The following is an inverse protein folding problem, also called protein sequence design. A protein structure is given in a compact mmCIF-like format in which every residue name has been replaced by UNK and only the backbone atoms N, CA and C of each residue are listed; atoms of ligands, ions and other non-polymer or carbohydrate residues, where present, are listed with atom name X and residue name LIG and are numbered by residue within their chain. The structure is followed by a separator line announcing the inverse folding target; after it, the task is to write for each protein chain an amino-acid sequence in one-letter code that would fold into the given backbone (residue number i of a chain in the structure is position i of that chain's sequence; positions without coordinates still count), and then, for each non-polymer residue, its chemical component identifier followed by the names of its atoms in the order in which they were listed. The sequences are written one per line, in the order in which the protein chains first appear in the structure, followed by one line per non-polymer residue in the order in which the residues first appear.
data_IF_820301581054
#
_entry.id   IF_820301581054
#
_cell.length_a   1.000
_cell.length_b   1.000
_cell.length_c   1.000
_cell.angle_alpha   90.00
_cell.angle_beta   90.00
_cell.angle_gamma   90.00
#
_symmetry.space_group_name_H-M   'P 1'
#
loop_
_entity.id
_entity.type
_entity.pdbx_description
1 polymer ?
#
# COMPACT_ATOMS: atom_id res chain seq x y z
N UNK A 1 22.30 4.73 0.33
CA UNK A 1 22.38 6.08 -0.44
C UNK A 1 21.94 6.61 -1.44
N UNK A 2 22.59 5.73 -2.67
CA UNK A 2 22.41 6.44 -4.20
C UNK A 2 22.08 5.37 -4.84
N UNK A 3 21.41 4.18 -4.50
CA UNK A 3 20.65 3.56 -5.21
C UNK A 3 19.28 4.15 -5.97
N UNK A 4 19.65 4.13 -7.47
CA UNK A 4 18.91 4.95 -8.36
C UNK A 4 17.27 4.46 -8.51
N UNK A 5 17.43 3.42 -7.96
CA UNK A 5 16.18 2.86 -8.04
C UNK A 5 15.38 2.87 -6.83
N UNK A 6 15.96 2.61 -5.73
CA UNK A 6 15.12 3.43 -4.41
C UNK A 6 14.30 4.42 -4.77
N UNK A 7 13.43 4.27 -3.77
CA UNK A 7 12.35 5.19 -3.23
C UNK A 7 12.52 5.83 -2.12
N UNK A 8 12.57 6.68 -1.58
CA UNK A 8 12.77 6.84 0.34
C UNK A 8 11.55 7.48 0.40
N UNK A 9 10.71 6.65 1.47
CA UNK A 9 9.78 6.99 2.07
C UNK A 9 9.69 8.59 2.76
N UNK A 10 8.72 9.37 3.13
CA UNK A 10 8.70 10.54 3.41
C UNK A 10 8.53 10.46 5.02
N UNK A 11 9.60 11.09 5.20
CA UNK A 11 10.22 10.83 6.77
C UNK A 11 9.35 11.44 8.09
N UNK A 12 8.23 12.74 7.15
CA UNK A 12 7.13 12.83 7.91
C UNK A 12 5.96 11.80 8.82
N UNK A 13 5.76 10.83 7.47
CA UNK A 13 5.36 10.00 7.16
C UNK A 13 5.18 8.72 7.93
N UNK A 14 6.77 8.32 8.02
CA UNK A 14 7.49 8.07 8.62
C UNK A 14 7.21 7.54 10.48
N UNK A 15 7.52 9.36 10.81
CA UNK A 15 7.18 9.52 12.16
C UNK A 15 5.60 9.37 12.45
N UNK A 16 4.81 9.53 11.78
CA UNK A 16 3.30 9.45 12.64
C UNK A 16 2.94 7.75 12.26
N UNK A 17 3.69 7.13 11.32
CA UNK A 17 3.72 5.38 11.47
C UNK A 17 4.23 4.81 12.43
N UNK A 18 5.24 5.07 13.03
CA UNK A 18 5.95 4.46 14.34
C UNK A 18 5.01 5.06 15.17
N UNK A 19 4.23 6.33 15.31
CA UNK A 19 3.81 7.10 16.69
C UNK A 19 2.47 6.17 17.08
N UNK A 20 2.62 5.49 18.40
CA UNK A 20 1.14 5.19 18.95
C UNK A 20 0.13 6.45 19.09
N UNK A 21 0.54 7.53 19.31
CA UNK A 21 -0.71 8.74 19.37
C UNK A 21 -1.26 8.85 17.71
N UNK A 22 -0.37 9.02 16.82
CA UNK A 22 -1.30 9.38 15.74
C UNK A 22 -1.24 8.40 14.84
N UNK A 23 -0.93 7.07 14.92
CA UNK A 23 -1.15 5.57 13.98
C UNK A 23 -2.51 5.13 14.67
N UNK A 24 -3.65 5.62 14.03
CA UNK A 24 -5.03 4.01 14.66
C UNK A 24 -4.35 2.73 14.73
N UNK A 25 -3.50 2.06 14.30
CA UNK A 25 -3.28 0.79 14.24
C UNK A 25 -3.12 0.73 15.58
N UNK A 26 -2.73 1.80 16.07
CA UNK A 26 -2.08 1.13 17.88
C UNK A 26 -3.45 0.90 18.24
N UNK A 27 -4.78 1.13 17.69
CA UNK A 27 -5.74 1.01 18.37
C UNK A 27 -5.87 -1.04 19.33
N UNK A 28 -5.10 -1.31 18.04
CA UNK A 28 -5.06 -3.18 17.94
C UNK A 28 -3.64 -3.85 17.94
N UNK A 29 -2.98 -3.13 17.51
CA UNK A 29 -1.26 -3.29 17.32
C UNK A 29 -0.50 -3.47 18.66
N UNK A 30 0.07 -3.94 18.55
CA UNK A 30 1.43 -3.87 19.61
C UNK A 30 2.97 -3.60 19.00
N UNK A 31 3.36 -2.59 19.22
CA UNK A 31 4.90 -2.60 18.39
C UNK A 31 6.07 -2.11 19.42
N UNK A 32 7.42 -2.70 18.92
CA UNK A 32 8.80 -2.56 19.58
C UNK A 32 9.76 -2.05 18.48
N UNK A 33 10.41 -1.71 18.66
CA UNK A 33 11.79 -1.24 17.68
C UNK A 33 13.07 -1.48 17.77
N UNK A 34 13.71 -2.62 17.25
CA UNK A 34 15.02 -2.87 17.28
C UNK A 34 16.07 -2.26 16.46
N UNK A 35 17.42 -1.60 16.90
CA UNK A 35 18.18 -1.35 16.79
C UNK A 35 19.55 -2.30 16.73
N UNK A 36 20.61 -2.16 15.82
CA UNK A 36 21.83 -3.47 16.24
C UNK A 36 22.68 -2.62 15.88
N UNK A 37 23.87 -2.27 16.61
CA UNK A 37 24.91 -2.09 16.97
C UNK A 37 26.33 -3.04 16.77
N UNK A 38 27.20 -2.63 15.38
CA UNK A 38 28.52 -2.74 15.59
C UNK A 38 29.64 -2.30 15.80
N UNK A 39 30.68 -2.53 16.56
CA UNK A 39 31.81 -1.34 17.11
C UNK A 39 30.99 0.15 17.44
N UNK A 40 29.94 0.51 17.74
CA UNK A 40 29.44 1.59 17.82
C UNK A 40 28.64 2.35 17.23
N UNK A 41 28.77 1.37 15.84
CA UNK A 41 28.22 2.05 14.55
C UNK A 41 26.60 0.97 14.53
N UNK A 42 25.07 2.22 14.08
CA UNK A 42 24.42 1.80 14.11
C UNK A 42 24.69 0.37 12.21
N UNK A 43 23.96 -0.46 11.97
CA UNK A 43 24.29 -1.55 11.31
C UNK A 43 22.62 -2.16 10.52
N UNK A 44 21.89 -1.89 11.75
CA UNK A 44 20.56 -2.66 11.45
C UNK A 44 19.55 -2.33 12.47
N UNK A 45 18.30 -2.45 11.62
CA UNK A 45 16.98 -2.38 12.30
C UNK A 45 15.41 -2.96 12.17
N UNK A 46 14.93 -3.40 12.54
CA UNK A 46 13.68 -3.88 12.71
C UNK A 46 12.78 -3.39 13.79
N UNK A 47 11.27 -3.51 13.18
CA UNK A 47 10.11 -3.83 13.76
C UNK A 47 9.64 -4.39 14.26
N UNK A 48 9.28 -4.76 15.45
CA UNK A 48 8.42 -6.72 15.92
C UNK A 48 7.03 -5.96 16.38
N UNK A 49 6.06 -6.14 15.61
CA UNK A 49 5.05 -5.94 15.34
C UNK A 49 3.57 -6.93 16.09
N UNK A 50 3.18 -6.95 16.54
CA UNK A 50 1.46 -8.21 16.58
C UNK A 50 0.39 -7.01 16.04
N UNK A 51 0.20 -7.30 15.33
CA UNK A 51 -1.85 -6.91 14.56
C UNK A 51 -2.72 -8.32 15.38
N UNK A 52 -3.18 -7.55 16.60
CA UNK A 52 -4.48 -8.54 17.21
C UNK A 52 -5.52 -9.28 16.30
N UNK A 53 -6.08 -7.89 15.47
CA UNK A 53 -6.94 -8.32 14.66
C UNK A 53 -7.23 -9.24 13.70
N UNK A 54 -5.68 -9.20 13.03
CA UNK A 54 -5.30 -9.99 11.80
C UNK A 54 -4.71 -11.32 12.49
N UNK A 55 -3.97 -11.83 12.96
CA UNK A 55 -4.39 -12.56 14.37
C UNK A 55 -5.94 -13.92 14.67
N UNK A 56 -6.88 -12.37 15.08
CA UNK A 56 -7.91 -13.06 15.18
C UNK A 56 -8.55 -13.43 13.93
N UNK A 57 -8.61 -12.93 12.82
CA UNK A 57 -9.47 -12.67 11.33
C UNK A 57 -8.83 -13.88 11.28
N UNK A 58 -7.41 -14.69 11.15
CA UNK A 58 -6.78 -15.43 10.57
C UNK A 58 -6.32 -16.81 11.80
N UNK A 59 -6.86 -16.68 12.83
CA UNK A 59 -7.08 -17.29 13.98
C UNK A 59 -5.29 -18.47 14.31
N UNK A 60 -4.52 -17.43 13.81
CA UNK A 60 -2.83 -17.28 13.94
C UNK A 60 -2.55 -16.68 15.45
N UNK A 61 -1.42 -17.01 15.41
CA UNK A 61 -0.35 -16.26 16.89
C UNK A 61 1.08 -15.70 16.37
N UNK A 62 0.82 -14.55 14.94
CA UNK A 62 1.66 -14.26 14.50
C UNK A 62 2.58 -12.86 15.01
N UNK A 63 3.98 -13.04 15.00
CA UNK A 63 4.54 -11.35 15.16
C UNK A 63 5.10 -11.46 13.94
N UNK A 64 4.46 -10.16 13.63
CA UNK A 64 5.59 -9.37 12.27
C UNK A 64 6.78 -9.04 12.75
N UNK A 65 7.55 -8.87 11.41
CA UNK A 65 8.80 -8.28 11.54
C UNK A 65 8.49 -7.23 10.18
N UNK A 66 9.08 -5.93 10.77
CA UNK A 66 8.64 -5.08 9.24
C UNK A 66 10.06 -3.55 9.35
N UNK A 67 10.06 -3.12 8.36
CA UNK A 67 11.16 -1.92 8.32
C UNK A 67 12.48 -2.71 8.20
N UNK A 68 12.64 -3.80 8.18
CA UNK A 68 13.99 -4.40 8.54
C UNK A 68 15.44 -3.88 7.70
N UNK A 69 16.38 -3.37 7.81
CA UNK A 69 17.31 -3.08 6.97
C UNK A 69 18.30 -3.31 7.80
N UNK A 70 19.47 -4.13 7.07
CA UNK A 70 20.73 -4.22 7.54
C UNK A 70 22.03 -3.94 6.84
N UNK A 71 23.42 -4.10 6.89
CA UNK A 71 24.19 -4.57 6.31
C UNK A 71 24.67 -6.27 6.12
N UNK A 72 25.47 -5.89 5.06
CA UNK A 72 25.44 -7.90 4.23
C UNK A 72 26.52 -8.72 5.42
N UNK A 73 26.06 -8.68 6.33
CA UNK A 73 26.54 -9.38 7.86
C UNK A 73 25.34 -10.55 8.91
N UNK A 74 25.14 -11.59 8.22
CA UNK A 74 24.77 -12.79 8.79
C UNK A 74 24.32 -12.70 10.14
N UNK A 75 25.57 -12.12 10.97
CA UNK A 75 24.90 -11.71 12.36
C UNK A 75 24.11 -11.33 13.12
N UNK A 76 24.18 -9.82 12.14
CA UNK A 76 23.58 -8.58 11.76
C UNK A 76 21.86 -9.46 11.81
N UNK A 77 21.55 -9.74 10.69
CA UNK A 77 20.37 -9.84 10.47
C UNK A 77 19.87 -11.37 11.35
N UNK A 78 20.57 -12.05 11.86
CA UNK A 78 20.21 -13.10 12.79
C UNK A 78 20.10 -12.01 13.94
N UNK A 79 20.52 -11.51 14.42
CA UNK A 79 20.69 -10.18 16.26
C UNK A 79 19.07 -9.96 15.89
N UNK A 80 18.91 -9.18 14.64
CA UNK A 80 17.71 -8.56 14.57
C UNK A 80 16.00 -9.51 14.38
N UNK A 81 16.32 -10.74 14.30
CA UNK A 81 15.25 -11.64 13.89
C UNK A 81 15.32 -12.04 15.04
N UNK A 82 16.15 -12.69 15.90
CA UNK A 82 16.24 -12.87 17.09
C UNK A 82 15.30 -12.31 17.79
N UNK A 83 15.72 -11.13 17.74
CA UNK A 83 15.42 -10.14 19.16
C UNK A 83 13.49 -9.81 18.82
N UNK A 84 13.40 -9.56 17.13
CA UNK A 84 11.89 -9.96 17.24
C UNK A 84 11.47 -11.40 17.76
N UNK A 85 11.54 -12.49 17.39
CA UNK A 85 11.25 -13.67 18.37
C UNK A 85 11.49 -13.88 19.61
N UNK A 86 11.97 -13.01 20.22
CA UNK A 86 12.16 -13.44 21.50
C UNK A 86 11.54 -12.28 22.23
N UNK A 87 10.92 -10.82 21.30
CA UNK A 87 9.88 -10.38 22.21
C UNK A 87 8.12 -10.82 21.60
N UNK A 88 8.23 -11.58 20.95
CA UNK A 88 7.02 -12.32 20.16
C UNK A 88 6.50 -13.50 21.37
N UNK A 89 7.97 -13.73 21.59
CA UNK A 89 7.17 -15.30 22.48
C UNK A 89 7.24 -14.63 24.12
N UNK A 90 7.20 -13.90 24.23
CA UNK A 90 7.11 -13.35 25.80
C UNK A 90 5.84 -12.87 25.78
N UNK A 91 5.24 -12.54 24.72
CA UNK A 91 3.85 -12.19 23.86
C UNK A 91 2.71 -13.46 23.91
N UNK A 92 3.37 -15.01 23.83
CA UNK A 92 2.89 -15.63 23.19
C UNK A 92 2.53 -16.50 21.94
N UNK A 93 3.44 -15.73 20.61
CA UNK A 93 3.54 -15.47 19.84
C UNK A 93 4.29 -17.35 19.54
N UNK A 94 3.55 -17.69 18.21
CA UNK A 94 4.65 -18.67 17.80
C UNK A 94 4.65 -18.82 16.37
N UNK A 95 4.50 -17.94 15.49
CA UNK A 95 4.58 -17.85 14.41
C UNK A 95 5.51 -16.50 13.75
N UNK A 96 6.59 -16.49 13.09
CA UNK A 96 7.45 -15.51 12.50
C UNK A 96 6.88 -15.12 11.09
N UNK A 97 6.04 -14.02 10.77
CA UNK A 97 6.57 -13.32 9.18
C UNK A 97 6.79 -12.42 8.92
N UNK A 98 6.92 -12.03 7.70
CA UNK A 98 7.45 -10.86 7.29
C UNK A 98 8.24 -10.70 6.27
N UNK A 99 8.85 -9.51 5.86
CA UNK A 99 8.38 -8.15 6.14
C UNK A 99 6.90 -7.79 6.27
N UNK A 100 6.14 -7.32 6.87
CA UNK A 100 4.93 -6.62 7.08
C UNK A 100 4.70 -5.82 8.39
N UNK A 101 4.06 -4.89 7.83
CA UNK A 101 3.56 -3.36 8.56
C UNK A 101 2.91 -3.66 9.57
N UNK A 102 2.29 -2.59 10.05
CA UNK A 102 0.99 -2.40 10.91
C UNK A 102 -0.05 -3.36 10.28
N UNK A 103 -0.76 -2.61 9.25
CA UNK A 103 -1.49 -3.20 8.35
C UNK A 103 -1.61 -2.96 6.72
N UNK A 104 -2.17 -3.84 6.05
CA UNK A 104 -2.35 -4.02 4.36
C UNK A 104 -1.92 -2.75 3.90
N UNK A 105 -2.29 -1.61 4.42
CA UNK A 105 -1.81 -0.26 3.87
C UNK A 105 -0.37 -0.17 4.09
N UNK A 106 1.01 -0.86 4.70
CA UNK A 106 1.89 -0.50 4.93
C UNK A 106 2.54 -1.15 3.84
N UNK A 107 3.97 -0.78 3.90
CA UNK A 107 4.75 -1.61 2.62
C UNK A 107 4.86 -3.40 3.22
N UNK A 108 4.71 -4.20 2.05
CA UNK A 108 5.30 -5.36 2.67
C UNK A 108 5.61 -6.55 1.57
N UNK A 109 6.61 -7.57 2.13
CA UNK A 109 7.27 -8.10 1.36
C UNK A 109 9.28 -7.59 1.55
N UNK A 110 9.40 -8.58 0.40
CA UNK A 110 10.57 -8.24 0.08
C UNK A 110 10.76 -8.56 -1.68
N UNK A 111 11.59 -7.46 -2.00
CA UNK A 111 12.18 -7.12 -3.39
C UNK A 111 12.89 -8.70 -3.99
N UNK A 112 12.27 -9.14 -4.35
CA UNK A 112 13.25 -10.70 -5.19
C UNK A 112 13.44 -10.86 -6.67
N UNK A 113 12.74 -9.56 -7.40
CA UNK A 113 13.11 -9.39 -9.03
C UNK A 113 13.28 -7.72 -9.20
N UNK A 114 13.45 -7.42 -10.03
CA UNK A 114 13.81 -5.98 -10.75
C UNK A 114 14.05 -4.90 -9.44
N UNK A 115 15.44 -5.47 -9.65
CA UNK A 115 16.43 -4.71 -9.14
C UNK A 115 16.71 -3.46 -9.64
N UNK A 116 16.74 -3.60 -10.79
CA UNK A 116 17.07 -2.38 -11.34
C UNK A 116 15.85 -1.15 -12.39
N UNK A 117 14.54 -1.83 -11.74
CA UNK A 117 13.61 -1.08 -11.98
C UNK A 117 13.25 0.08 -10.61
N UNK A 118 12.68 1.43 -11.17
CA UNK A 118 12.44 2.58 -10.48
C UNK A 118 11.36 1.88 -9.59
N UNK A 119 11.17 1.65 -8.22
CA UNK A 119 10.21 1.72 -7.22
C UNK A 119 9.41 2.71 -7.40
N UNK A 120 8.17 2.22 -6.97
CA UNK A 120 7.50 3.33 -6.91
C UNK A 120 6.64 3.66 -4.89
N UNK A 121 5.83 4.40 -4.83
CA UNK A 121 5.58 5.26 -3.28
C UNK A 121 5.69 4.30 -2.69
N UNK A 122 4.15 2.89 -3.51
CA UNK A 122 3.74 1.81 -2.63
C UNK A 122 4.68 0.52 -2.66
N UNK A 123 5.77 0.89 -2.90
CA UNK A 123 6.46 -0.70 -2.80
C UNK A 123 7.80 -0.55 -2.27
N UNK A 124 8.52 -1.70 -1.89
CA UNK A 124 9.59 -1.77 -1.58
C UNK A 124 11.10 -1.84 -2.14
N UNK A 125 11.92 -1.45 -1.64
CA UNK A 125 13.06 -1.33 -2.60
C UNK A 125 14.37 -1.95 -1.08
N UNK A 126 15.04 -3.39 -1.31
CA UNK A 126 15.81 -3.84 -0.56
C UNK A 126 17.30 -4.47 -1.61
N UNK A 127 18.27 -4.35 -0.85
CA UNK A 127 19.47 -5.08 -1.66
C UNK A 127 19.46 -7.03 -1.78
N UNK A 128 19.70 -7.16 -2.62
CA UNK A 128 20.17 -8.41 -3.45
C UNK A 128 20.06 -9.49 -2.13
N UNK A 129 20.75 -9.24 -1.52
CA UNK A 129 21.57 -10.32 0.13
C UNK A 129 20.61 -10.40 0.95
N UNK A 130 19.04 -9.49 1.28
CA UNK A 130 17.97 -9.79 2.08
C UNK A 130 17.28 -11.23 1.98
N UNK A 131 16.40 -11.30 0.83
CA UNK A 131 16.10 -12.79 0.53
C UNK A 131 16.96 -13.83 1.35
N UNK A 132 17.91 -14.02 0.76
CA UNK A 132 19.69 -14.69 1.53
C UNK A 132 19.48 -15.11 2.57
N UNK A 133 19.36 -14.01 3.46
CA UNK A 133 19.73 -13.69 4.78
C UNK A 133 18.88 -14.16 5.63
N UNK A 134 16.94 -13.88 4.84
CA UNK A 134 16.17 -14.73 5.53
C UNK A 134 15.90 -15.95 5.16
N UNK A 135 15.84 -16.42 4.28
CA UNK A 135 15.74 -18.05 3.82
C UNK A 135 16.68 -18.88 4.56
N UNK A 136 18.43 -17.82 4.61
CA UNK A 136 19.44 -19.14 5.82
C UNK A 136 19.09 -18.97 7.00
N UNK A 137 18.06 -18.23 7.73
CA UNK A 137 17.60 -18.34 9.20
C UNK A 137 16.34 -19.66 9.44
N UNK A 138 16.01 -19.94 8.01
CA UNK A 138 14.82 -21.32 8.00
C UNK A 138 13.87 -20.73 7.81
N UNK A 139 13.58 -19.32 7.40
CA UNK A 139 12.05 -18.65 7.24
C UNK A 139 11.61 -19.37 5.35
N UNK A 140 10.75 -19.61 5.19
CA UNK A 140 10.07 -19.96 4.06
C UNK A 140 9.34 -18.92 2.87
N UNK A 141 9.10 -19.50 2.17
CA UNK A 141 8.27 -17.76 1.46
C UNK A 141 6.52 -18.61 1.53
N UNK A 142 5.96 -16.74 2.08
CA UNK A 142 4.76 -17.89 2.39
C UNK A 142 3.79 -16.80 1.19
N UNK A 143 4.07 -15.69 0.77
CA UNK A 143 3.10 -15.31 -0.39
C UNK A 143 4.00 -14.13 -1.67
N UNK A 144 3.74 -14.39 -2.54
CA UNK A 144 4.45 -13.31 -3.73
C UNK A 144 3.20 -12.42 -4.31
N UNK A 145 3.81 -11.40 -4.11
CA UNK A 145 3.06 -10.06 -4.18
C UNK A 145 3.80 -9.72 -5.98
N UNK A 146 2.86 -9.10 -7.31
CA UNK A 146 3.66 -8.61 -8.55
C UNK A 146 3.06 -7.93 -8.56
N UNK A 147 4.31 -6.41 -9.04
CA UNK A 147 4.02 -5.49 -9.25
C UNK A 147 4.11 -5.40 -10.88
N UNK A 148 3.15 -5.21 -11.77
CA UNK A 148 3.39 -4.94 -13.69
C UNK A 148 3.42 -4.08 -14.27
N UNK A 149 4.01 -3.08 -14.80
CA UNK A 149 4.62 -2.40 -15.85
C UNK A 149 3.54 -2.17 -16.96
N UNK A 150 2.30 -1.84 -16.83
CA UNK A 150 1.91 -1.53 -18.48
C UNK A 150 1.60 -0.58 -19.15
N UNK A 151 1.45 -0.54 -20.73
CA UNK A 151 1.10 0.75 -21.35
C UNK A 151 0.06 1.10 -21.43
N UNK A 152 -0.29 2.11 -21.12
CA UNK A 152 -1.71 2.74 -21.44
C UNK A 152 -1.53 2.95 -23.25
N UNK A 153 -3.02 2.18 -23.67
CA UNK A 153 -3.29 1.98 -25.30
C UNK A 153 -3.36 3.82 -25.48
N UNK A 154 -3.41 4.00 -26.40
CA UNK A 154 -3.79 5.81 -27.46
C UNK A 154 -5.25 5.78 -27.29
N UNK A 155 -6.37 4.69 -27.56
CA UNK A 155 -7.39 4.30 -27.26
C UNK A 155 -8.17 3.34 -26.56
N UNK A 156 -9.85 3.59 -25.69
CA UNK A 156 -9.81 2.23 -25.26
C UNK A 156 -10.21 1.22 -25.99
N UNK A 157 -9.69 -0.26 -25.42
CA UNK A 157 -9.59 -1.57 -27.06
C UNK A 157 -11.17 -1.86 -27.02
N UNK A 158 -11.90 -2.19 -28.30
CA UNK A 158 -13.33 -2.03 -28.67
C UNK A 158 -13.65 -3.28 -27.80
N UNK A 159 -13.03 -4.13 -27.47
CA UNK A 159 -13.39 -5.18 -26.49
C UNK A 159 -13.43 -4.32 -25.26
N UNK A 160 -13.06 -4.12 -24.65
CA UNK A 160 -13.29 -3.40 -23.54
C UNK A 160 -14.60 -2.38 -23.27
N UNK A 161 -14.80 -1.77 -24.50
CA UNK A 161 -15.69 -0.68 -24.20
C UNK A 161 -16.88 -2.02 -24.72
N UNK A 162 -17.38 -2.75 -25.65
CA UNK A 162 -18.18 -3.63 -25.52
C UNK A 162 -18.60 -4.62 -24.21
N UNK A 163 -17.55 -4.62 -23.32
CA UNK A 163 -17.74 -5.87 -21.97
C UNK A 163 -18.25 -4.30 -21.41
N UNK A 164 -18.02 -3.04 -21.40
CA UNK A 164 -18.07 -2.32 -20.72
C UNK A 164 -19.87 -1.80 -20.72
N UNK A 165 -20.00 -1.38 -21.98
CA UNK A 165 -21.56 -1.70 -22.26
C UNK A 165 -22.37 -2.63 -22.25
N UNK A 166 -21.90 -3.94 -21.87
CA UNK A 166 -22.84 -5.05 -21.79
C UNK A 166 -23.43 -5.16 -20.55
N UNK A 167 -22.25 -4.95 -19.33
CA UNK A 167 -22.20 -5.01 -18.33
C UNK A 167 -22.65 -4.03 -17.41
N UNK A 168 -22.65 -2.76 -18.35
CA UNK A 168 -23.20 -1.54 -17.58
C UNK A 168 -24.73 -1.64 -17.60
N UNK A 169 -25.42 -2.05 -19.09
CA UNK A 169 -27.02 -2.58 -19.37
C UNK A 169 -27.80 -3.70 -18.48
N UNK A 170 -26.18 -4.94 -18.02
CA UNK A 170 -27.33 -6.10 -17.95
C UNK A 170 -27.33 -6.18 -16.15
N UNK A 171 -26.57 -4.91 -15.14
CA UNK A 171 -26.14 -4.57 -13.97
C UNK A 171 -26.69 -3.56 -13.58
N UNK A 172 -27.23 -2.75 -14.55
CA UNK A 172 -27.58 -1.44 -14.77
C UNK A 172 -26.89 -0.53 -13.27
N UNK A 173 -25.28 -0.16 -14.26
CA UNK A 173 -24.12 0.23 -13.11
C UNK A 173 -24.03 1.56 -14.33
N UNK A 174 -23.98 2.26 -13.47
CA UNK A 174 -23.25 3.85 -13.62
C UNK A 174 -21.80 4.24 -13.16
N UNK A 175 -21.40 4.57 -14.38
CA UNK A 175 -19.83 5.40 -13.66
C UNK A 175 -19.81 6.71 -12.96
N UNK A 176 -19.70 6.75 -11.81
CA UNK A 176 -19.83 8.29 -11.37
C UNK A 176 -18.21 8.50 -11.18
N UNK A 177 -17.74 10.39 -11.34
CA UNK A 177 -16.80 10.67 -11.31
C UNK A 177 -17.40 11.30 -9.59
N UNK A 178 -15.96 11.74 -9.34
CA UNK A 178 -15.70 13.24 -8.11
C UNK A 178 -15.05 13.93 -8.17
N UNK A 179 -16.14 15.27 -8.34
CA UNK A 179 -15.54 16.78 -9.18
C UNK A 179 -14.95 17.41 -7.97
N UNK A 180 -14.93 17.27 -6.77
CA UNK A 180 -14.04 18.25 -5.99
C UNK A 180 -14.24 16.58 -4.57
N UNK A 181 -12.81 17.58 -3.47
CA UNK A 181 -12.73 17.07 -2.11
C UNK A 181 -14.03 17.51 -1.69
N UNK A 182 -15.02 18.45 -1.66
CA UNK A 182 -16.14 18.54 -1.29
C UNK A 182 -17.14 17.17 -1.93
N UNK A 183 -17.03 16.92 -2.97
CA UNK A 183 -18.05 16.33 -3.30
C UNK A 183 -17.86 14.30 -2.74
N UNK A 184 -16.29 14.71 -2.67
CA UNK A 184 -15.46 13.40 -2.01
C UNK A 184 -15.92 12.95 -0.75
N UNK A 185 -16.09 14.06 0.62
CA UNK A 185 -17.03 14.28 1.55
C UNK A 185 -18.30 13.95 1.85
N UNK A 186 -18.92 14.44 0.85
CA UNK A 186 -20.30 14.47 0.80
C UNK A 186 -21.03 12.91 0.55
N UNK A 187 -22.19 12.78 1.50
CA UNK A 187 -22.53 11.65 1.64
C UNK A 187 -21.82 10.06 2.13
N UNK A 188 -21.02 10.56 2.97
CA UNK A 188 -19.34 9.60 3.11
C UNK A 188 -19.03 8.63 2.27
N UNK A 189 -19.05 9.46 0.89
CA UNK A 189 -18.42 8.98 -0.33
C UNK A 189 -17.00 8.18 -0.02
N UNK A 190 -16.37 8.96 0.62
CA UNK A 190 -14.80 8.76 1.00
C UNK A 190 -14.84 7.33 2.04
N UNK A 191 -15.61 7.26 2.78
CA UNK A 191 -15.80 6.57 4.01
C UNK A 191 -16.35 5.28 3.52
N UNK A 192 -17.19 5.22 2.44
CA UNK A 192 -17.47 4.38 1.71
C UNK A 192 -16.88 3.46 0.59
N UNK A 193 -16.20 4.23 0.17
CA UNK A 193 -14.65 3.56 -0.74
C UNK A 193 -13.91 2.92 0.13
N UNK A 194 -13.60 3.29 1.32
CA UNK A 194 -12.88 2.51 1.94
C UNK A 194 -13.44 1.18 2.65
N UNK A 195 -14.77 1.17 2.88
CA UNK A 195 -15.78 0.01 3.26
C UNK A 195 -15.56 -0.80 2.35
N UNK A 196 -15.90 -0.50 0.79
CA UNK A 196 -15.62 -1.22 -0.01
C UNK A 196 -14.25 -2.22 -0.37
N UNK A 197 -13.16 -1.30 -0.13
CA UNK A 197 -11.81 -1.75 0.00
C UNK A 197 -11.84 -2.75 1.28
N UNK A 198 -12.25 -2.79 1.97
CA UNK A 198 -12.53 -3.92 3.41
C UNK A 198 -13.20 -5.22 2.92
N UNK A 199 -14.08 -5.23 2.12
CA UNK A 199 -15.00 -5.96 2.09
C UNK A 199 -14.39 -6.71 0.22
N UNK A 200 -14.02 -6.08 -0.08
CA UNK A 200 -13.29 -6.52 -1.27
C UNK A 200 -11.99 -7.36 -0.69
N UNK A 201 -11.08 -6.60 -0.47
CA UNK A 201 -10.15 -7.29 0.14
C UNK A 201 -9.53 -8.40 1.16
N UNK A 202 -11.01 -8.55 1.61
CA UNK A 202 -11.47 -9.46 2.72
C UNK A 202 -10.78 -11.14 3.14
N UNK A 203 -10.80 -11.42 1.70
CA UNK A 203 -10.30 -12.61 1.18
C UNK A 203 -8.43 -12.61 0.83
N UNK A 204 -7.90 -11.62 1.06
CA UNK A 204 -6.38 -11.43 0.88
C UNK A 204 -5.76 -11.63 1.73
N UNK A 205 -4.40 -12.45 1.56
CA UNK A 205 -3.45 -12.97 2.48
C UNK A 205 -3.23 -11.67 3.37
N UNK A 206 -2.94 -12.00 4.61
CA UNK A 206 -2.85 -11.35 5.94
C UNK A 206 -3.88 -10.08 6.44
N UNK A 207 -4.77 -9.85 5.29
CA UNK A 207 -5.54 -8.76 5.31
C UNK A 207 -6.17 -8.76 5.94
N UNK A 208 -6.38 -7.69 7.10
CA UNK A 208 -7.45 -7.40 8.25
C UNK A 208 -8.31 -5.77 8.24
N UNK A 209 -9.13 -6.08 8.12
CA UNK A 209 -10.26 -5.01 7.96
C UNK A 209 -10.03 -3.73 8.97
N UNK A 210 -9.74 -2.51 7.72
CA UNK A 210 -9.74 -1.31 8.74
C UNK A 210 -10.72 -0.62 9.71
N UNK A 211 -10.39 -0.40 10.53
CA UNK A 211 -11.26 0.40 11.52
C UNK A 211 -11.68 1.38 11.22
N UNK A 212 -12.87 2.35 11.74
CA UNK A 212 -13.59 3.34 11.01
C UNK A 212 -12.35 5.09 11.22
N UNK A 213 -11.88 4.74 12.39
CA UNK A 213 -11.02 5.45 12.89
C UNK A 213 -9.70 5.31 12.40
N UNK A 214 -9.40 4.21 11.34
CA UNK A 214 -8.19 3.88 10.37
C UNK A 214 -8.56 4.52 8.57
N UNK A 215 -10.04 4.54 8.58
CA UNK A 215 -10.81 4.82 7.24
C UNK A 215 -10.92 6.36 7.83
N UNK A 216 -11.17 7.15 8.63
CA UNK A 216 -10.99 8.73 8.50
C UNK A 216 -10.20 9.28 8.75
N UNK A 217 -8.42 8.64 9.02
CA UNK A 217 -7.19 8.94 8.79
C UNK A 217 -6.72 8.55 7.63
N UNK A 218 -7.37 7.78 6.75
CA UNK A 218 -7.09 7.71 5.36
C UNK A 218 -7.53 8.47 4.79
N UNK A 219 -8.74 8.51 4.52
CA UNK A 219 -9.64 10.01 3.98
C UNK A 219 -8.65 10.91 4.01
N UNK A 220 -8.65 11.74 5.51
CA UNK A 220 -7.83 13.00 5.69
C UNK A 220 -6.23 13.00 5.07
N UNK A 221 -5.76 11.88 4.96
CA UNK A 221 -4.54 11.99 4.50
C UNK A 221 -4.48 11.80 2.42
N UNK A 222 -5.04 11.19 1.92
CA UNK A 222 -5.61 10.85 0.73
C UNK A 222 -6.51 11.53 -0.26
N UNK A 223 -7.48 11.93 0.25
CA UNK A 223 -8.13 13.11 -0.45
C UNK A 223 -7.75 14.47 -0.79
N UNK A 224 -6.57 15.20 -0.10
CA UNK A 224 -6.49 16.36 -0.65
C UNK A 224 -5.06 15.57 -1.54
N UNK A 225 -4.40 15.04 -1.50
CA UNK A 225 -3.28 14.02 -2.56
C UNK A 225 -4.19 13.86 -3.88
N UNK A 226 -5.44 13.41 -4.06
CA UNK A 226 -5.93 13.06 -5.00
C UNK A 226 -6.26 14.12 -6.36
N UNK A 227 -6.00 13.88 -7.70
CA UNK A 227 -6.59 14.14 -8.87
C UNK A 227 -8.10 13.39 -8.94
N UNK A 228 -9.01 13.96 -9.19
CA UNK A 228 -10.48 13.70 -8.82
C UNK A 228 -11.28 12.79 -10.39
N UNK A 229 -10.04 13.43 -11.50
CA UNK A 229 -10.35 12.74 -12.64
C UNK A 229 -9.68 11.76 -12.90
N UNK A 230 -8.54 10.68 -11.96
CA UNK A 230 -7.68 10.06 -11.97
C UNK A 230 -8.51 8.83 -10.60
N UNK A 231 -9.87 9.05 -10.63
CA UNK A 231 -10.58 8.30 -9.64
C UNK A 231 -11.83 8.04 -10.43
N UNK A 232 -12.58 6.93 -9.98
CA UNK A 232 -13.50 6.24 -10.81
C UNK A 232 -14.45 5.48 -10.20
N UNK A 233 -15.71 5.55 -9.53
CA UNK A 233 -16.54 4.93 -9.10
C UNK A 233 -17.64 4.47 -10.00
N UNK A 234 -18.23 3.45 -9.33
CA UNK A 234 -19.09 2.57 -10.11
C UNK A 234 -20.00 2.30 -8.96
N UNK A 235 -21.40 2.34 -9.42
CA UNK A 235 -22.61 2.77 -8.89
C UNK A 235 -23.75 2.05 -9.16
N UNK A 236 -24.56 1.14 -8.61
CA UNK A 236 -25.54 0.37 -8.89
C UNK A 236 -27.03 1.32 -9.08
N UNK A 237 -27.97 0.71 -9.26
CA UNK A 237 -29.36 1.83 -9.43
C UNK A 237 -29.57 2.09 -7.79
N UNK A 238 -29.64 1.81 -6.79
CA UNK A 238 -29.80 2.07 -5.59
C UNK A 238 -28.57 3.11 -4.78
N UNK A 239 -27.86 3.33 -5.59
CA UNK A 239 -26.75 4.12 -5.87
C UNK A 239 -25.76 3.97 -4.73
N UNK A 240 -25.22 2.20 -4.67
CA UNK A 240 -24.59 1.52 -3.72
C UNK A 240 -23.15 1.41 -4.78
N UNK A 241 -22.08 1.34 -3.78
CA UNK A 241 -20.88 1.40 -4.52
C UNK A 241 -20.38 -0.19 -4.73
N UNK A 242 -20.23 -0.30 -6.11
CA UNK A 242 -19.77 -1.59 -6.83
C UNK A 242 -18.83 -1.95 -6.78
N UNK A 243 -17.67 -0.40 -7.45
CA UNK A 243 -16.39 -0.62 -7.94
C UNK A 243 -15.83 0.75 -7.63
N UNK A 244 -14.56 0.38 -7.59
CA UNK A 244 -13.56 1.89 -7.41
C UNK A 244 -12.32 1.79 -8.30
N UNK A 245 -11.40 2.72 -8.61
CA UNK A 245 -10.56 3.03 -9.53
C UNK A 245 -9.99 4.14 -8.79
N UNK A 246 -8.43 4.06 -8.00
CA UNK A 246 -8.30 4.72 -7.86
C UNK A 246 -6.67 4.87 -8.09
N UNK A 247 -6.14 6.14 -9.16
CA UNK A 247 -4.52 6.40 -9.70
C UNK A 247 -4.02 7.48 -9.58
N UNK A 248 -2.96 7.63 -9.74
CA UNK A 248 -1.77 8.97 -9.18
C UNK A 248 -1.19 9.14 -9.72
N UNK A 249 -0.82 10.31 -10.15
CA UNK A 249 0.60 10.68 -11.33
C UNK A 249 1.96 9.90 -10.30
N UNK A 250 2.84 9.48 -10.18
CA UNK A 250 3.56 8.58 -9.97
C UNK A 250 4.64 9.90 -9.62
N UNK A 251 4.98 9.79 -8.26
CA UNK A 251 6.03 10.82 -7.29
C UNK A 251 7.11 10.46 -7.01
N UNK A 252 7.48 8.88 -7.30
CA UNK A 252 8.96 8.26 -7.04
C UNK A 252 10.33 9.59 -7.35
N UNK A 253 10.08 9.84 -8.78
CA UNK A 253 10.99 10.71 -8.67
C UNK A 253 11.10 12.27 -8.00
N UNK A 254 9.94 12.35 -7.72
CA UNK A 254 10.06 13.77 -6.67
C UNK A 254 10.41 13.06 -5.14
N UNK A 255 9.95 12.09 -4.50
CA UNK A 255 10.38 11.81 -3.39
C UNK A 255 12.05 11.53 -3.65
N UNK A 256 12.97 10.87 -4.53
CA UNK A 256 14.16 10.82 -4.29
C UNK A 256 14.58 12.47 -5.04
N UNK A 257 13.70 13.00 -5.34
CA UNK A 257 14.74 14.74 -5.57
C UNK A 257 14.52 15.19 -4.27
N UNK A 258 13.11 15.37 -3.04
CA UNK A 258 13.49 15.54 -1.67
C UNK A 258 13.96 15.01 -0.93
N UNK A 259 14.89 13.50 -1.27
CA UNK A 259 15.17 12.93 -0.06
C UNK A 259 14.38 12.37 0.94
N UNK A 260 12.89 12.42 0.84
CA UNK A 260 12.19 11.79 1.96
C UNK A 260 11.68 13.24 2.92
N UNK A 261 12.17 14.37 2.57
CA UNK A 261 11.85 15.30 3.22
C UNK A 261 10.99 16.20 2.75
N UNK A 262 10.33 16.99 3.42
CA UNK A 262 9.35 17.90 2.94
C UNK A 262 9.90 19.40 3.05
N UNK A 263 10.46 19.17 4.03
CA UNK A 263 11.18 20.82 4.37
C UNK A 263 13.19 20.43 4.18
N UNK A 264 13.42 22.23 3.45
CA UNK A 264 12.60 22.99 3.19
C UNK A 264 12.41 23.06 1.36
N UNK A 265 12.19 22.33 0.50
CA UNK A 265 11.66 22.50 -0.85
C UNK A 265 11.37 21.48 -1.39
N UNK A 266 10.85 20.16 -0.65
CA UNK A 266 10.68 19.01 -0.87
C UNK A 266 9.49 18.80 -1.14
N UNK A 267 8.47 19.09 -0.67
CA UNK A 267 7.15 19.62 -0.87
C UNK A 267 7.10 20.13 -2.34
N UNK A 268 7.76 21.51 -2.89
CA UNK A 268 7.66 21.60 -4.04
C UNK A 268 8.05 20.29 -4.75
N UNK A 269 8.47 19.75 -4.97
CA UNK A 269 8.92 18.56 -5.88
C UNK A 269 7.35 17.64 -5.83
N UNK A 270 7.17 17.36 -4.86
CA UNK A 270 5.78 16.97 -4.59
C UNK A 270 4.39 17.21 -5.10
N UNK A 271 3.99 18.43 -5.25
CA UNK A 271 3.46 19.75 -5.92
C UNK A 271 3.48 19.68 -7.04
N UNK A 272 4.19 19.29 -7.49
CA UNK A 272 5.03 19.67 -9.16
C UNK A 272 4.47 18.21 -9.39
N UNK A 273 4.90 17.42 -8.78
CA UNK A 273 4.31 16.01 -9.83
C UNK A 273 3.19 16.38 -9.58
N UNK A 274 2.35 16.37 -8.55
CA UNK A 274 0.80 15.86 -8.36
C UNK A 274 -0.34 16.68 -9.03
N UNK A 275 0.33 17.97 -9.32
CA UNK A 275 -0.73 18.98 -10.10
C UNK A 275 0.10 19.60 -11.37
N UNK A 276 0.97 19.94 -11.56
CA UNK A 276 1.37 20.70 -12.61
C UNK A 276 1.98 19.96 -13.82
N UNK A 277 3.18 19.35 -13.32
CA UNK A 277 3.54 18.53 -14.45
C UNK A 277 4.31 17.06 -13.68
N UNK A 278 3.03 16.08 -14.30
CA UNK A 278 2.97 14.69 -14.35
C UNK A 278 4.37 14.14 -14.83
N UNK A 279 4.32 13.11 -14.05
CA UNK A 279 5.86 12.22 -15.05
C UNK A 279 4.89 11.01 -15.92
N UNK A 280 5.73 10.53 -16.98
CA UNK A 280 5.20 9.62 -17.95
C UNK A 280 4.21 8.08 -17.04
N UNK A 281 4.69 8.12 -15.93
CA UNK A 281 4.05 6.79 -15.22
C UNK A 281 3.14 7.58 -13.93
N UNK A 282 1.67 6.59 -13.71
CA UNK A 282 0.93 6.83 -12.73
C UNK A 282 1.02 5.26 -12.14
N UNK A 283 0.51 5.58 -11.23
CA UNK A 283 0.26 4.68 -9.99
C UNK A 283 -0.86 3.95 -9.99
N UNK A 284 -1.70 3.05 -10.48
CA UNK A 284 -2.43 2.48 -9.82
C UNK A 284 -2.56 2.26 -8.46
N UNK A 285 -3.10 2.87 -7.53
CA UNK A 285 -3.43 2.33 -6.33
C UNK A 285 -4.09 1.34 -5.46
N UNK A 286 -5.32 1.59 -6.18
CA UNK A 286 -6.35 0.88 -5.72
C UNK A 286 -7.51 0.68 -6.16
N UNK A 287 -7.58 -0.77 -6.41
CA UNK A 287 -8.94 -0.80 -7.20
C UNK A 287 -9.81 -2.18 -6.50
N UNK A 288 -11.13 -1.68 -6.27
CA UNK A 288 -11.65 -2.87 -5.88
C UNK A 288 -12.97 -3.08 -6.37
N UNK A 289 -13.79 -3.93 -6.51
CA UNK A 289 -15.05 -4.66 -6.63
C UNK A 289 -15.90 -5.58 -5.66
N UNK A 290 -17.02 -5.00 -5.45
CA UNK A 290 -17.74 -5.72 -4.26
C UNK A 290 -17.87 -7.21 -4.83
N UNK A 291 -17.83 -8.14 -3.97
CA UNK A 291 -17.83 -10.04 -4.02
C UNK A 291 -18.70 -9.86 -5.10
N UNK A 292 -19.99 -9.95 -4.62
CA UNK A 292 -21.06 -10.06 -5.48
C UNK A 292 -20.83 -9.73 -6.87
N UNK A 293 -20.16 -8.65 -7.31
CA UNK A 293 -19.69 -8.31 -8.80
C UNK A 293 -18.56 -8.56 -9.49
N UNK A 294 -17.94 -9.40 -8.41
CA UNK A 294 -16.14 -9.92 -9.33
C UNK A 294 -16.72 -11.14 -9.88
N UNK A 295 -15.96 -11.09 -10.99
CA UNK A 295 -16.09 -11.88 -11.95
C UNK A 295 -17.07 -11.53 -13.28
N UNK A 296 -17.55 -10.57 -12.85
CA UNK A 296 -18.92 -10.11 -13.91
C UNK A 296 -17.99 -8.98 -14.70
N UNK A 297 -16.97 -8.56 -14.92
CA UNK A 297 -16.64 -7.87 -15.68
C UNK A 297 -16.49 -6.66 -15.40
N UNK A 298 -17.27 -5.89 -14.06
CA UNK A 298 -17.22 -4.71 -13.61
C UNK A 298 -15.95 -3.67 -13.60
N UNK A 299 -14.96 -4.26 -13.69
CA UNK A 299 -13.37 -3.63 -13.82
C UNK A 299 -13.42 -2.96 -15.55
N UNK A 300 -14.27 -3.83 -16.19
CA UNK A 300 -14.17 -2.92 -17.55
C UNK A 300 -14.70 -1.65 -17.60
N UNK A 301 -15.52 -1.16 -16.83
CA UNK A 301 -16.64 0.22 -16.74
C UNK A 301 -15.05 1.49 -15.88
N UNK A 302 -14.48 0.56 -14.90
CA UNK A 302 -13.15 1.54 -14.45
C UNK A 302 -12.07 1.84 -15.52
N UNK A 303 -11.79 0.71 -16.48
CA UNK A 303 -10.88 1.18 -17.30
C UNK A 303 -11.05 1.72 -18.37
N UNK A 304 -12.28 1.65 -19.20
CA UNK A 304 -13.32 2.70 -19.81
C UNK A 304 -12.95 3.92 -19.57
N UNK A 305 -13.44 4.18 -18.78
CA UNK A 305 -13.37 5.63 -17.98
C UNK A 305 -12.10 6.30 -17.76
N UNK A 306 -10.88 5.38 -17.44
CA UNK A 306 -9.40 6.18 -17.18
C UNK A 306 -8.78 6.35 -17.78
N UNK A 307 -8.42 5.02 -18.85
CA UNK A 307 -7.75 5.19 -20.43
C UNK A 307 -8.26 6.36 -20.75
N UNK A 308 -8.43 6.79 -20.93
CA UNK A 308 -8.45 8.40 -21.71
C UNK A 308 -8.09 9.59 -21.22
N UNK A 309 -7.92 9.52 -19.76
CA UNK A 309 -7.46 10.16 -18.82
C UNK A 309 -6.02 9.82 -18.66
N UNK A 310 -5.58 8.42 -18.78
CA UNK A 310 -4.27 9.04 -18.88
C UNK A 310 -3.13 8.64 -20.30
#
# INVERSE_FOLDING_TARGET
KDNPYSVPDLYEDMLNTFSSKKNAAFDFCEADYFLAYQDGKLVGRVAAIINHRANDTWQSKTVRFGWIDFIDDKAVSRALIDAVIAWGRERGMTTLEGPLGFTDMDAEGMLIEGFDQLSTMATIYNHPYYPKHIEALGMEKSADWVERKLFVPDEVPEKHLRIANIVKEKYHLQVRKLRSGKDAYANNTAQRIFQLINEAYAPLFNFSQMTERQIDQYVKMYIPLLDFRMVTLVENEAKELVAVGISMPSIARALQKARGKLYPFGWYHLLRALKWKHDEVLDLLLIAVRPDYQGKGVNALLFTDLIPIY
#
